data_IF_219611206382
#
_entry.id   IF_219611206382
#
_cell.length_a   1.000
_cell.length_b   1.000
_cell.length_c   1.000
_cell.angle_alpha   90.00
_cell.angle_beta   90.00
_cell.angle_gamma   90.00
#
_symmetry.space_group_name_H-M   'P 1'
#
loop_
_entity.id
_entity.type
_entity.pdbx_description
1 polymer ?
#
# COMPACT_ATOMS: atom_id res chain seq x y z
N UNK A 1 2.89 6.56 -4.97
CA UNK A 1 2.40 6.04 -5.08
C UNK A 1 1.46 5.41 -3.93
N UNK A 2 0.39 5.12 -3.06
CA UNK A 2 -0.13 4.66 -1.79
C UNK A 2 0.49 2.98 -2.03
N UNK A 3 0.93 2.33 -0.71
CA UNK A 3 0.28 1.25 -0.52
C UNK A 3 -0.79 0.51 -0.96
N UNK A 4 -0.61 -1.29 -1.24
CA UNK A 4 -2.11 -1.75 -0.77
C UNK A 4 -2.00 -2.99 -0.36
N UNK A 5 -2.66 -3.59 0.28
CA UNK A 5 -2.72 -5.04 1.05
C UNK A 5 -4.29 -5.14 1.08
N UNK A 6 -4.76 -6.77 0.99
CA UNK A 6 -6.04 -6.94 1.73
C UNK A 6 -6.33 -6.54 3.03
N UNK A 7 -7.76 -5.92 2.50
CA UNK A 7 -8.40 -5.54 3.34
C UNK A 7 -8.80 -6.19 4.48
N UNK A 8 -9.01 -7.66 4.64
CA UNK A 8 -8.78 -8.19 5.72
C UNK A 8 -7.76 -8.87 6.78
N UNK A 9 -6.73 -8.33 5.96
CA UNK A 9 -4.98 -8.01 6.97
C UNK A 9 -4.90 -6.93 7.79
N UNK A 10 -5.68 -5.95 7.03
CA UNK A 10 -5.56 -4.51 7.75
C UNK A 10 -6.31 -4.45 8.67
N UNK A 11 -7.56 -4.57 8.31
CA UNK A 11 -8.60 -4.67 9.64
C UNK A 11 -7.90 -6.08 11.17
N UNK A 12 -7.49 -6.94 10.63
CA UNK A 12 -7.18 -7.66 11.55
C UNK A 12 -6.20 -7.32 12.41
N UNK A 13 -5.42 -6.31 11.80
CA UNK A 13 -4.02 -4.89 12.72
C UNK A 13 -4.95 -3.85 13.24
N UNK A 14 -5.97 -3.65 13.26
CA UNK A 14 -6.83 -2.76 13.44
C UNK A 14 -6.50 -1.36 12.77
N UNK A 15 -6.13 -1.14 11.76
CA UNK A 15 -5.79 -0.03 10.73
C UNK A 15 -7.46 0.04 10.21
N UNK A 16 -7.35 1.87 10.40
CA UNK A 16 -8.97 1.89 10.56
C UNK A 16 -8.84 2.73 8.94
N UNK A 17 -10.15 2.19 8.36
CA UNK A 17 -10.76 3.12 7.30
C UNK A 17 -10.84 4.58 7.06
N UNK A 18 -9.91 6.03 6.76
CA UNK A 18 -10.33 6.66 7.63
C UNK A 18 -10.44 7.78 6.04
N UNK A 19 -10.18 7.49 4.81
CA UNK A 19 -10.73 7.77 3.61
C UNK A 19 -11.19 7.27 2.96
N UNK A 20 -11.63 7.58 1.76
CA UNK A 20 -12.03 7.27 0.27
C UNK A 20 -11.33 8.03 -0.92
N UNK A 21 -10.80 7.28 -1.84
CA UNK A 21 -10.61 7.82 -3.40
C UNK A 21 -10.86 6.78 -4.20
N UNK A 22 -10.93 7.90 -6.01
CA UNK A 22 -11.26 7.05 -6.95
C UNK A 22 -10.36 7.02 -7.62
N UNK A 23 -9.81 6.03 -8.02
CA UNK A 23 -8.60 5.06 -8.79
C UNK A 23 -9.06 4.68 -10.17
N UNK A 24 -8.02 4.92 -11.06
CA UNK A 24 -8.44 4.54 -12.29
C UNK A 24 -7.69 3.59 -12.68
N UNK A 25 -8.05 1.76 -13.62
CA UNK A 25 -7.31 1.01 -13.39
C UNK A 25 -6.81 1.12 -15.17
N UNK A 26 -5.25 0.50 -15.39
CA UNK A 26 -5.24 -0.13 -16.45
C UNK A 26 -6.32 -0.44 -17.31
N UNK A 27 -6.69 -0.91 -16.87
CA UNK A 27 -8.48 -1.05 -17.61
C UNK A 27 -9.58 0.24 -18.36
N UNK A 28 -9.22 1.29 -17.85
CA UNK A 28 -9.44 2.83 -17.68
C UNK A 28 -11.13 2.58 -16.58
N UNK A 29 -11.15 1.25 -16.05
CA UNK A 29 -12.51 1.66 -15.11
C UNK A 29 -11.71 2.20 -13.75
N UNK A 30 -13.01 3.09 -13.36
CA UNK A 30 -12.53 3.73 -11.73
C UNK A 30 -13.25 3.01 -10.93
N UNK A 31 -12.74 2.75 -10.09
CA UNK A 31 -12.64 1.91 -8.60
C UNK A 31 -12.32 2.78 -7.38
N UNK A 32 -13.49 3.45 -6.40
CA UNK A 32 -13.48 3.92 -5.51
C UNK A 32 -12.97 2.99 -4.44
N UNK A 33 -11.95 3.59 -4.09
CA UNK A 33 -11.34 2.13 -2.38
C UNK A 33 -11.20 3.04 -1.08
N UNK A 34 -11.22 2.68 -0.57
CA UNK A 34 -10.83 2.58 1.14
C UNK A 34 -9.34 3.29 0.87
N UNK A 35 -8.85 3.85 2.45
CA UNK A 35 -7.58 4.12 2.49
C UNK A 35 -7.56 4.25 4.11
N UNK A 36 -7.09 3.97 4.88
CA UNK A 36 -5.99 4.26 6.12
C UNK A 36 -4.55 4.65 5.92
N UNK A 37 -4.22 4.73 7.54
CA UNK A 37 -2.77 4.95 7.58
C UNK A 37 -2.28 3.48 8.31
N UNK A 38 -1.00 3.26 7.80
CA UNK A 38 -0.32 2.23 8.63
C UNK A 38 1.15 2.31 8.68
N UNK A 39 1.52 2.53 10.10
CA UNK A 39 2.97 1.97 10.26
C UNK A 39 3.91 1.15 9.46
N UNK A 40 4.63 1.60 8.32
CA UNK A 40 5.39 0.09 7.93
C UNK A 40 7.06 -0.21 8.51
N UNK A 41 7.23 -1.51 8.29
CA UNK A 41 9.00 -1.32 9.20
C UNK A 41 9.36 -2.56 7.94
N UNK A 42 10.34 -1.74 7.31
CA UNK A 42 11.28 -2.88 6.34
C UNK A 42 12.45 -2.42 6.42
N UNK A 43 13.61 -3.47 6.30
CA UNK A 43 14.83 -3.56 6.40
C UNK A 43 15.78 -2.42 7.52
N UNK A 44 14.45 -2.94 8.64
CA UNK A 44 14.92 -1.90 9.94
C UNK A 44 15.03 -0.39 10.16
N UNK A 45 13.84 -0.07 8.98
CA UNK A 45 13.49 1.04 9.05
C UNK A 45 11.66 1.51 8.79
N UNK A 46 11.41 2.32 9.75
CA UNK A 46 9.88 2.70 9.75
C UNK A 46 9.18 3.67 9.16
N UNK A 47 8.08 3.61 8.73
CA UNK A 47 7.70 4.66 7.99
C UNK A 47 6.38 5.03 8.34
N UNK A 48 5.35 5.68 8.62
CA UNK A 48 3.51 5.69 8.33
C UNK A 48 3.73 5.97 7.00
N UNK A 49 2.55 5.35 6.02
CA UNK A 49 2.11 5.32 4.93
C UNK A 49 0.23 5.55 4.40
N UNK A 50 0.33 5.97 3.58
CA UNK A 50 -1.13 5.97 3.51
C UNK A 50 -1.46 4.52 2.93
N UNK A 51 -2.16 3.53 3.07
CA UNK A 51 -2.25 2.08 2.69
C UNK A 51 -3.97 1.97 2.13
N UNK A 52 -4.11 1.61 1.01
CA UNK A 52 -5.32 1.18 0.45
C UNK A 52 -5.84 -0.09 0.68
N UNK A 53 -6.61 -0.55 1.27
CA UNK A 53 -8.00 -1.78 1.69
C UNK A 53 -8.55 -2.21 0.10
N UNK A 54 -7.28 -3.60 -0.89
CA UNK A 54 -6.82 -4.23 -1.40
C UNK A 54 -8.11 -5.30 -1.12
N UNK A 55 -8.20 -5.73 -2.87
CA UNK A 55 -9.43 -7.05 -2.98
C UNK A 55 -8.61 -8.28 -1.92
N UNK A 56 -9.27 -9.43 -2.13
CA UNK A 56 -9.11 -10.32 -0.67
C UNK A 56 -8.03 -10.95 -1.48
N UNK A 57 -6.77 -11.51 -0.90
CA UNK A 57 -5.78 -12.53 -1.52
C UNK A 57 -4.72 -11.80 -2.35
N UNK A 58 -5.12 -10.01 -2.92
CA UNK A 58 -4.22 -9.51 -3.29
C UNK A 58 -2.52 -9.63 -3.08
N UNK A 59 -1.43 -10.04 -3.36
CA UNK A 59 -0.30 -10.00 -2.76
C UNK A 59 -0.04 -8.21 -2.73
N UNK A 60 0.34 -8.09 -1.64
CA UNK A 60 0.50 -6.62 -0.79
C UNK A 60 2.02 -5.85 -1.79
N UNK A 61 1.52 -5.03 -2.32
CA UNK A 61 2.39 -3.75 -2.93
C UNK A 61 2.79 -2.90 -1.99
N UNK A 62 4.11 -2.03 -2.08
CA UNK A 62 4.43 -1.09 -1.21
C UNK A 62 4.74 -0.28 -2.47
N UNK A 63 4.13 1.02 -1.93
CA UNK A 63 4.07 2.33 -2.67
C UNK A 63 5.36 2.91 -2.90
N UNK A 64 5.31 3.16 -3.55
CA UNK A 64 6.76 4.03 -4.49
C UNK A 64 7.34 5.23 -3.11
N UNK A 65 6.38 5.79 -2.89
CA UNK A 65 6.70 7.18 -2.01
C UNK A 65 7.14 6.27 -0.49
N UNK A 66 7.24 5.18 0.01
CA UNK A 66 7.62 4.39 1.29
C UNK A 66 8.94 4.09 0.91
N UNK A 67 9.23 3.24 -0.56
CA UNK A 67 10.36 2.84 -0.52
C UNK A 67 11.75 4.43 -0.35
N UNK A 68 10.93 5.41 -1.28
CA UNK A 68 12.02 6.63 -1.71
C UNK A 68 12.21 7.08 -0.06
N UNK A 69 11.17 7.08 1.34
CA UNK A 69 10.73 7.77 2.34
C UNK A 69 12.28 6.47 3.00
N UNK A 70 12.30 5.48 2.95
CA UNK A 70 13.60 4.30 4.08
C UNK A 70 14.47 4.34 3.07
N UNK A 71 15.05 5.16 1.97
CA UNK A 71 16.48 5.38 1.50
C UNK A 71 16.87 4.66 0.22
N UNK A 72 15.77 3.52 -0.21
CA UNK A 72 15.58 2.66 -1.57
C UNK A 72 15.80 3.45 -2.35
N UNK A 73 17.13 3.53 -3.18
CA UNK A 73 16.66 3.36 -4.57
C UNK A 73 15.88 2.08 -5.48
N UNK A 74 15.29 2.15 -5.79
CA UNK A 74 14.24 0.98 -6.45
C UNK A 74 14.88 0.62 -7.13
N UNK A 75 15.24 -0.23 -7.55
CA UNK A 75 15.60 -1.34 -9.07
C UNK A 75 14.12 -2.25 -9.58
N UNK A 76 13.40 -1.56 -10.54
CA UNK A 76 11.92 -2.29 -10.59
C UNK A 76 12.62 -3.01 -11.45
N UNK A 77 13.71 -3.71 -11.59
CA UNK A 77 13.95 -5.24 -12.25
C UNK A 77 14.38 -6.36 -10.80
N UNK A 78 14.25 -5.73 -9.59
CA UNK A 78 14.85 -6.64 -8.38
C UNK A 78 13.70 -7.26 -7.62
N UNK A 79 12.74 -8.32 -7.84
CA UNK A 79 11.89 -8.91 -7.66
C UNK A 79 12.75 -9.81 -6.27
N UNK A 80 13.37 -9.26 -5.58
CA UNK A 80 14.03 -10.20 -4.24
C UNK A 80 13.45 -9.63 -3.17
N UNK A 81 12.24 -9.87 -2.71
CA UNK A 81 12.06 -9.48 -1.58
C UNK A 81 10.79 -10.90 -0.70
#
# INVERSE_FOLDING_TARGET
MDCIAPAEELEKICVQKEQKSVYELASGEKIEYELGFARIALMGQETVSRVIFGPKGIEPILGVLVLESLGSIVDPTDKQI
#
